data_IF_454499170992
#
_entry.id   IF_454499170992
#
_cell.length_a   1.000
_cell.length_b   1.000
_cell.length_c   1.000
_cell.angle_alpha   90.00
_cell.angle_beta   90.00
_cell.angle_gamma   90.00
#
_symmetry.space_group_name_H-M   'P 1'
#
loop_
_entity.id
_entity.type
_entity.pdbx_description
1 polymer ?
#
# COMPACT_ATOMS: atom_id res chain seq x y z
N UNK A 1 5.67 -12.43 -11.98
CA UNK A 1 5.01 -13.46 -12.26
C UNK A 1 6.05 -14.26 -11.72
N UNK A 2 5.99 -14.57 -10.25
CA UNK A 2 7.01 -15.50 -9.40
C UNK A 2 6.62 -16.40 -8.69
N UNK A 3 7.40 -17.80 -9.62
CA UNK A 3 6.99 -19.30 -9.08
C UNK A 3 7.66 -19.48 -7.78
N UNK A 4 6.82 -19.93 -6.91
CA UNK A 4 7.56 -20.41 -5.39
C UNK A 4 7.67 -22.05 -5.89
N UNK A 5 8.54 -22.37 -6.13
CA UNK A 5 8.70 -23.94 -6.03
C UNK A 5 8.49 -24.28 -4.58
N UNK A 6 7.63 -25.13 -4.04
CA UNK A 6 8.16 -26.05 -2.66
C UNK A 6 7.60 -27.07 -2.95
N UNK A 7 7.92 -28.05 -2.98
CA UNK A 7 8.87 -29.56 -2.47
C UNK A 7 7.66 -30.20 -1.76
N UNK A 8 6.49 -29.89 -1.92
CA UNK A 8 5.45 -31.26 -1.60
C UNK A 8 4.35 -31.06 -2.36
N UNK A 9 3.38 -32.21 -2.54
CA UNK A 9 1.78 -31.88 -3.11
C UNK A 9 1.14 -31.25 -2.20
N UNK A 10 1.41 -29.93 -1.92
CA UNK A 10 0.09 -29.56 -1.41
C UNK A 10 -0.21 -28.35 -2.19
N UNK A 11 -1.74 -28.36 -2.35
CA UNK A 11 -2.70 -27.47 -2.87
C UNK A 11 -2.05 -25.43 -2.23
N UNK A 12 -1.01 -25.02 -2.82
CA UNK A 12 -0.31 -23.60 -2.29
C UNK A 12 -1.57 -23.06 -3.14
N UNK A 13 -2.43 -21.98 -2.92
CA UNK A 13 -3.14 -20.91 -3.13
C UNK A 13 -2.14 -19.31 -2.47
N UNK A 14 -1.08 -19.16 -2.97
CA UNK A 14 -0.46 -17.90 -2.39
C UNK A 14 -1.27 -16.94 -3.57
N UNK A 15 -2.44 -16.24 -2.66
CA UNK A 15 -2.57 -15.15 -3.41
C UNK A 15 -1.98 -13.83 -3.13
N UNK A 16 -1.72 -13.23 -4.03
CA UNK A 16 -0.47 -12.09 -3.87
C UNK A 16 -1.44 -10.16 -3.77
N UNK A 17 -1.46 -10.46 -2.21
CA UNK A 17 -1.98 -9.39 -1.37
C UNK A 17 -0.69 -8.36 -1.73
N UNK A 18 -1.23 -7.42 -2.11
CA UNK A 18 -0.19 -6.42 -2.34
C UNK A 18 -0.72 -5.64 -0.71
N UNK A 19 -0.28 -5.71 0.52
CA UNK A 19 -0.16 -5.24 1.81
C UNK A 19 0.86 -5.45 2.78
N UNK A 20 1.43 -3.82 3.18
CA UNK A 20 2.83 -4.08 3.71
C UNK A 20 2.26 -4.52 5.52
N UNK A 21 2.93 -5.18 6.01
CA UNK A 21 3.62 -5.58 7.45
C UNK A 21 5.16 -5.66 7.77
N UNK A 22 5.77 -4.55 8.27
CA UNK A 22 6.67 -4.96 9.15
C UNK A 22 6.66 -5.76 10.66
N UNK A 23 7.81 -6.71 10.89
CA UNK A 23 8.61 -6.39 12.15
C UNK A 23 9.54 -7.38 12.30
N UNK A 24 10.62 -7.29 12.74
CA UNK A 24 11.78 -8.32 13.63
C UNK A 24 12.28 -7.09 13.98
N UNK A 25 12.46 -7.24 15.49
CA UNK A 25 13.69 -6.62 16.08
C UNK A 25 14.20 -7.63 17.14
N UNK A 26 15.88 -7.97 17.03
CA UNK A 26 15.71 -8.68 18.11
C UNK A 26 16.74 -7.95 19.57
N UNK A 27 16.81 -8.28 20.67
CA UNK A 27 17.27 -8.11 22.08
C UNK A 27 18.60 -7.45 22.23
N UNK A 28 19.05 -6.16 22.47
CA UNK A 28 20.56 -5.80 23.22
C UNK A 28 21.81 -6.22 23.30
N UNK A 29 22.69 -5.70 23.03
CA UNK A 29 23.83 -6.22 23.98
C UNK A 29 24.38 -4.71 24.03
N UNK A 30 24.76 -4.18 25.04
CA UNK A 30 25.72 -2.57 25.39
C UNK A 30 27.09 -2.85 24.79
N UNK A 31 27.89 -1.83 24.71
CA UNK A 31 29.19 -1.51 25.62
C UNK A 31 29.62 -0.05 25.01
N UNK A 32 30.00 0.65 26.45
CA UNK A 32 31.17 0.81 26.63
C UNK A 32 31.67 2.89 25.89
N UNK A 33 31.59 3.88 26.84
CA UNK A 33 31.66 5.10 26.54
C UNK A 33 33.58 5.00 26.37
N UNK A 34 33.89 6.06 25.53
CA UNK A 34 35.10 6.93 25.66
C UNK A 34 35.15 8.30 25.08
N UNK A 35 35.43 9.12 25.81
CA UNK A 35 35.08 10.99 25.92
C UNK A 35 36.42 11.40 24.99
N UNK A 36 36.06 12.17 23.88
CA UNK A 36 36.75 13.76 24.08
C UNK A 36 35.68 14.60 22.85
N UNK A 37 36.18 15.66 23.46
CA UNK A 37 35.19 17.06 22.87
C UNK A 37 35.45 17.54 21.80
N UNK A 38 34.00 18.46 21.57
CA UNK A 38 34.06 19.93 20.43
C UNK A 38 34.31 19.12 19.04
N UNK A 39 33.31 18.73 18.61
CA UNK A 39 32.33 19.07 17.22
C UNK A 39 30.77 19.31 17.58
N UNK A 40 29.81 19.56 18.04
CA UNK A 40 28.57 20.00 18.28
C UNK A 40 27.56 20.70 18.09
N UNK A 41 27.34 20.40 16.61
CA UNK A 41 26.43 20.58 15.41
C UNK A 41 26.60 20.01 14.17
N UNK A 42 26.60 18.81 13.94
CA UNK A 42 26.35 17.72 12.85
C UNK A 42 26.51 16.72 12.92
N UNK A 43 25.60 15.73 12.86
CA UNK A 43 25.90 14.07 13.05
C UNK A 43 26.07 13.71 14.38
N UNK A 44 24.46 13.28 15.17
CA UNK A 44 23.89 12.09 15.58
C UNK A 44 22.68 12.30 15.89
N UNK A 45 21.74 11.63 14.98
CA UNK A 45 20.71 10.80 14.85
C UNK A 45 20.97 10.01 14.29
N UNK A 46 21.89 9.11 14.63
CA UNK A 46 21.58 7.56 13.84
C UNK A 46 20.65 6.91 14.94
N UNK A 47 19.31 6.97 15.21
CA UNK A 47 18.14 6.36 15.24
C UNK A 47 18.62 5.50 13.58
N UNK A 48 18.12 3.95 13.50
CA UNK A 48 18.21 3.26 12.15
C UNK A 48 16.94 3.53 11.27
N UNK A 49 16.96 5.24 10.74
CA UNK A 49 16.38 5.26 9.84
C UNK A 49 16.16 5.46 8.64
N UNK A 50 15.90 4.24 8.05
CA UNK A 50 15.84 3.64 6.57
C UNK A 50 15.87 4.92 5.89
N UNK A 51 16.91 6.03 5.38
CA UNK A 51 17.04 6.84 4.58
C UNK A 51 15.90 6.88 3.33
N UNK A 52 15.34 7.29 2.93
CA UNK A 52 14.46 8.04 1.73
C UNK A 52 15.58 8.27 0.61
N UNK A 53 15.25 7.42 -0.44
CA UNK A 53 15.94 7.61 -1.71
C UNK A 53 16.20 8.66 -1.93
N UNK A 54 15.81 10.03 -1.82
CA UNK A 54 15.55 11.35 -2.15
C UNK A 54 16.60 11.98 -0.94
N UNK A 55 16.84 11.40 0.70
CA UNK A 55 17.76 11.60 1.78
C UNK A 55 18.90 11.31 0.91
N UNK A 56 18.99 9.89 0.49
CA UNK A 56 20.92 9.69 0.19
C UNK A 56 20.70 10.69 -0.81
N UNK A 57 20.16 11.04 -1.38
CA UNK A 57 20.27 11.91 -2.85
C UNK A 57 20.72 12.90 -2.76
N UNK A 58 20.33 13.36 -1.26
CA UNK A 58 20.47 14.91 -1.09
C UNK A 58 22.18 14.59 -0.22
N UNK A 59 22.17 13.91 1.10
CA UNK A 59 23.67 14.18 1.29
C UNK A 59 24.71 13.60 0.38
N UNK A 60 24.68 12.78 -0.56
CA UNK A 60 25.56 13.02 -1.44
C UNK A 60 25.30 13.88 -2.44
N UNK A 61 24.66 14.68 -2.86
CA UNK A 61 24.82 16.39 -3.27
C UNK A 61 25.32 17.30 -2.53
N UNK A 62 25.37 17.47 -0.95
CA UNK A 62 25.90 18.06 -0.23
C UNK A 62 27.39 17.86 -0.03
N UNK A 63 27.62 16.99 -0.12
CA UNK A 63 29.45 16.13 -0.45
C UNK A 63 29.93 16.48 -1.60
N UNK A 64 29.33 16.38 -2.99
CA UNK A 64 29.23 16.95 -3.91
C UNK A 64 29.71 18.17 -4.22
N UNK A 65 28.47 19.39 -3.63
CA UNK A 65 28.42 20.85 -3.38
C UNK A 65 29.65 21.46 -2.88
N UNK A 66 30.15 20.54 -1.72
CA UNK A 66 31.33 20.76 -1.14
C UNK A 66 32.85 20.74 -1.85
N UNK A 67 32.86 19.57 -2.54
CA UNK A 67 33.61 19.52 -3.33
C UNK A 67 34.18 20.74 -4.63
N UNK A 68 32.64 20.90 -4.96
CA UNK A 68 33.02 21.75 -5.99
C UNK A 68 32.99 23.32 -5.82
N UNK A 69 32.62 23.79 -4.71
CA UNK A 69 32.78 24.91 -4.14
C UNK A 69 34.71 24.95 -4.06
N UNK A 70 35.13 24.03 -3.45
CA UNK A 70 36.59 24.02 -3.17
C UNK A 70 37.20 24.55 -4.73
N UNK A 71 37.12 23.68 -5.65
CA UNK A 71 37.20 23.72 -6.82
C UNK A 71 36.97 25.20 -7.71
N UNK A 72 35.91 25.36 -7.78
CA UNK A 72 35.73 26.73 -8.25
C UNK A 72 36.27 27.83 -7.38
N UNK A 73 36.66 28.24 -6.13
CA UNK A 73 37.29 29.28 -5.35
C UNK A 73 39.01 29.03 -5.48
N UNK A 74 39.35 28.12 -6.49
CA UNK A 74 40.51 27.76 -7.20
C UNK A 74 41.26 28.19 -8.49
N UNK A 75 42.04 29.31 -8.25
CA UNK A 75 42.23 30.49 -9.13
C UNK A 75 42.64 29.74 -10.83
N UNK A 76 43.28 28.36 -10.32
CA UNK A 76 43.75 27.58 -11.19
C UNK A 76 43.09 26.48 -11.59
N UNK A 77 42.04 26.55 -11.31
CA UNK A 77 41.06 25.92 -11.79
C UNK A 77 39.91 26.59 -12.74
N UNK A 78 39.71 27.83 -12.14
CA UNK A 78 38.69 28.94 -13.02
C UNK A 78 39.41 29.07 -14.22
N UNK A 79 40.92 29.77 -14.21
CA UNK A 79 41.53 29.98 -15.27
C UNK A 79 42.46 28.95 -15.75
N UNK A 80 41.96 28.07 -15.87
CA UNK A 80 42.69 27.02 -16.53
C UNK A 80 42.63 26.82 -17.60
N UNK A 81 43.60 25.99 -18.64
CA UNK A 81 43.87 25.73 -19.91
C UNK A 81 42.32 25.54 -20.59
N UNK A 82 41.83 26.22 -22.17
CA UNK A 82 40.99 25.61 -22.50
C UNK A 82 38.80 25.79 -21.62
N UNK A 83 38.83 26.62 -20.63
CA UNK A 83 37.79 26.26 -19.93
C UNK A 83 37.48 25.30 -19.58
N UNK A 84 38.24 24.22 -19.02
CA UNK A 84 38.37 22.70 -18.30
C UNK A 84 37.70 22.31 -17.13
N UNK A 85 37.74 23.79 -16.34
CA UNK A 85 36.33 24.01 -15.03
C UNK A 85 34.73 23.94 -15.22
N UNK A 86 34.88 24.47 -16.05
CA UNK A 86 33.10 24.76 -16.70
C UNK A 86 33.26 23.01 -17.37
N UNK A 87 33.99 22.33 -17.79
CA UNK A 87 33.68 20.67 -18.24
C UNK A 87 33.87 20.09 -16.92
N UNK A 88 34.55 19.97 -15.96
CA UNK A 88 34.76 19.55 -14.93
C UNK A 88 33.00 19.84 -13.72
N UNK A 89 32.91 20.86 -13.93
CA UNK A 89 31.66 21.09 -13.06
C UNK A 89 30.43 20.53 -14.38
N UNK A 90 29.68 20.64 -15.41
CA UNK A 90 29.18 20.17 -16.06
C UNK A 90 29.37 18.54 -15.81
N UNK A 91 30.35 18.00 -16.10
CA UNK A 91 30.08 16.55 -15.97
C UNK A 91 29.81 16.14 -14.53
N UNK A 92 30.42 16.71 -13.54
CA UNK A 92 30.02 16.32 -11.74
C UNK A 92 28.36 16.70 -11.53
N UNK A 93 27.96 17.56 -12.01
CA UNK A 93 26.29 17.92 -11.88
C UNK A 93 25.18 16.85 -13.12
N UNK A 94 25.47 16.72 -13.99
CA UNK A 94 25.31 15.67 -14.92
C UNK A 94 25.45 14.25 -14.37
N UNK A 95 26.71 13.61 -14.18
CA UNK A 95 26.57 12.75 -13.34
C UNK A 95 26.19 12.60 -12.00
N UNK A 96 25.47 13.39 -10.95
CA UNK A 96 24.51 13.27 -10.21
C UNK A 96 23.42 13.59 -10.57
N UNK A 97 22.78 13.75 -11.60
CA UNK A 97 21.47 14.53 -12.17
C UNK A 97 20.84 12.97 -12.78
N UNK A 98 21.96 12.09 -13.06
CA UNK A 98 21.54 11.06 -13.95
C UNK A 98 21.29 9.68 -12.81
N UNK A 99 21.48 10.01 -11.38
CA UNK A 99 21.49 9.23 -10.09
C UNK A 99 20.21 9.69 -9.55
N UNK A 100 19.78 10.49 -9.69
CA UNK A 100 18.44 11.38 -9.65
C UNK A 100 17.12 10.31 -10.09
N UNK A 101 17.44 10.17 -11.61
CA UNK A 101 16.67 10.20 -12.61
C UNK A 101 15.79 8.55 -11.90
N UNK A 102 15.97 7.96 -11.52
CA UNK A 102 15.68 6.52 -11.61
C UNK A 102 14.90 6.50 -9.78
N UNK A 103 14.91 8.05 -9.18
CA UNK A 103 13.83 7.90 -7.98
C UNK A 103 12.45 8.35 -8.58
N UNK A 104 11.26 7.44 -7.54
CA UNK A 104 10.32 7.39 -8.51
C UNK A 104 9.39 8.75 -7.56
N UNK A 105 8.35 9.27 -8.28
CA UNK A 105 7.78 10.36 -7.62
C UNK A 105 6.64 10.04 -8.07
N UNK A 106 5.49 10.80 -7.46
CA UNK A 106 3.69 11.03 -7.92
C UNK A 106 4.04 11.34 -9.38
N UNK A 107 3.49 10.76 -10.34
CA UNK A 107 3.94 11.23 -11.91
C UNK A 107 2.44 12.01 -11.79
N UNK A 108 1.43 11.45 -11.05
CA UNK A 108 -0.34 11.72 -11.50
C UNK A 108 -1.39 11.37 -10.22
N UNK A 109 -0.80 12.03 -9.12
CA UNK A 109 -1.61 11.83 -8.05
C UNK A 109 -2.70 13.60 -8.22
N UNK A 110 -3.47 13.57 -8.54
CA UNK A 110 -5.17 14.55 -8.77
C UNK A 110 -5.34 14.09 -7.11
N UNK A 111 -4.84 15.23 -6.36
CA UNK A 111 -5.63 15.49 -5.13
C UNK A 111 -6.48 16.20 -5.07
N UNK A 112 -7.63 16.33 -4.80
CA UNK A 112 -9.06 17.39 -4.53
C UNK A 112 -8.41 18.92 -3.51
N UNK A 113 -7.05 18.44 -3.40
CA UNK A 113 -6.66 19.94 -2.30
C UNK A 113 -6.17 21.03 -3.02
N UNK A 114 -6.74 22.11 -2.67
CA UNK A 114 -6.27 23.60 -3.32
C UNK A 114 -4.72 23.66 -2.83
N UNK A 115 -4.68 23.23 -1.45
CA UNK A 115 -3.54 23.54 -1.31
C UNK A 115 -2.04 22.76 -2.27
N UNK A 116 -2.61 21.45 -2.57
CA UNK A 116 -1.67 20.44 -3.40
C UNK A 116 -1.56 20.96 -4.77
N UNK A 117 -2.97 21.16 -5.25
CA UNK A 117 -3.00 21.80 -6.27
C UNK A 117 -1.78 23.21 -6.58
N UNK A 118 -1.68 24.06 -5.81
CA UNK A 118 -0.86 25.06 -5.85
C UNK A 118 0.32 24.77 -5.45
N UNK A 119 1.01 23.83 -4.61
CA UNK A 119 2.26 23.32 -4.92
C UNK A 119 2.87 22.68 -6.04
N UNK A 120 2.11 21.66 -6.28
CA UNK A 120 1.78 21.09 -7.43
C UNK A 120 2.32 22.00 -9.14
N UNK A 121 1.93 22.95 -9.08
CA UNK A 121 1.89 24.40 -9.89
C UNK A 121 3.84 24.58 -9.66
N UNK A 122 4.21 25.09 -8.15
CA UNK A 122 5.11 25.34 -8.00
C UNK A 122 6.55 24.86 -8.41
N UNK A 123 6.05 23.18 -8.01
CA UNK A 123 6.51 21.99 -7.95
C UNK A 123 7.11 21.75 -9.55
N UNK A 124 6.23 22.02 -10.48
CA UNK A 124 5.96 22.16 -11.75
C UNK A 124 6.97 22.63 -12.47
N UNK A 125 6.72 24.15 -12.08
CA UNK A 125 7.72 25.17 -12.33
C UNK A 125 9.36 24.79 -12.29
N UNK A 126 9.30 24.21 -11.02
CA UNK A 126 11.01 24.28 -10.34
C UNK A 126 11.44 23.10 -11.27
N UNK A 127 10.87 22.12 -11.86
CA UNK A 127 10.96 20.74 -12.54
C UNK A 127 11.76 21.11 -13.86
N UNK A 128 10.59 22.55 -14.25
CA UNK A 128 10.84 22.70 -15.94
C UNK A 128 12.14 23.24 -15.73
N UNK A 129 12.59 24.30 -14.96
CA UNK A 129 13.84 24.96 -14.64
C UNK A 129 14.92 24.30 -14.99
N UNK A 130 14.64 23.16 -13.86
CA UNK A 130 15.53 22.07 -13.69
C UNK A 130 15.96 21.08 -14.56
N UNK A 131 15.21 20.80 -15.74
CA UNK A 131 14.95 20.29 -17.10
C UNK A 131 15.81 20.97 -17.84
N UNK A 132 15.69 22.55 -18.01
CA UNK A 132 16.61 23.41 -19.14
C UNK A 132 17.82 23.78 -18.45
N UNK A 133 18.05 23.81 -17.34
CA UNK A 133 18.82 23.53 -16.67
C UNK A 133 20.12 22.33 -16.87
N UNK A 134 19.57 21.34 -16.60
CA UNK A 134 20.67 19.73 -17.27
C UNK A 134 20.38 20.20 -19.02
N UNK A 135 19.69 20.68 -19.68
CA UNK A 135 20.14 20.74 -20.77
C UNK A 135 21.41 21.78 -21.39
N UNK A 136 21.17 22.47 -20.61
CA UNK A 136 22.10 23.72 -20.67
C UNK A 136 23.48 22.76 -20.21
N UNK A 137 23.58 22.31 -18.84
CA UNK A 137 24.87 21.66 -18.59
C UNK A 137 25.39 20.64 -19.54
N UNK A 138 24.70 19.84 -19.98
CA UNK A 138 25.10 18.52 -21.52
C UNK A 138 25.57 19.73 -22.67
N UNK A 139 25.09 20.80 -23.07
CA UNK A 139 25.59 22.00 -23.87
C UNK A 139 27.19 22.26 -23.31
N UNK A 140 27.32 22.49 -22.15
CA UNK A 140 28.41 22.68 -21.45
C UNK A 140 29.07 22.10 -21.47
N UNK A 141 28.95 20.27 -20.91
CA UNK A 141 30.03 19.31 -21.71
C UNK A 141 30.35 19.06 -22.74
N UNK A 142 29.27 19.23 -23.58
CA UNK A 142 29.81 19.06 -25.19
C UNK A 142 31.31 19.99 -25.87
N UNK A 143 31.54 21.04 -25.34
CA UNK A 143 32.37 21.66 -25.87
C UNK A 143 32.18 22.25 -26.98
N UNK A 144 30.56 23.05 -27.53
CA UNK A 144 30.28 23.67 -28.47
C UNK A 144 30.67 25.07 -28.18
N UNK A 145 32.01 25.88 -28.40
CA UNK A 145 31.83 27.27 -28.80
C UNK A 145 31.57 27.99 -28.26
N UNK A 146 31.84 29.02 -27.17
CA UNK A 146 31.64 30.50 -27.07
C UNK A 146 29.74 30.92 -26.43
N UNK A 147 29.29 30.30 -26.63
CA UNK A 147 27.72 30.63 -25.88
C UNK A 147 28.42 31.39 -24.49
N UNK A 148 27.30 32.73 -24.22
CA UNK A 148 27.35 33.79 -23.22
C UNK A 148 26.55 33.04 -22.07
N UNK A 149 27.09 32.61 -21.04
CA UNK A 149 26.30 32.19 -19.65
C UNK A 149 25.25 32.45 -19.55
N UNK A 150 25.02 34.08 -20.18
CA UNK A 150 23.63 35.10 -19.49
C UNK A 150 21.99 34.46 -20.28
N UNK A 151 22.18 32.83 -20.29
CA UNK A 151 21.30 32.06 -21.12
C UNK A 151 21.46 30.88 -19.91
N UNK A 152 21.97 31.03 -18.71
CA UNK A 152 22.04 29.77 -18.04
C UNK A 152 21.68 30.27 -16.40
N UNK A 153 21.16 31.31 -16.57
CA UNK A 153 21.00 32.07 -15.18
C UNK A 153 19.56 31.13 -14.37
N UNK A 154 19.90 31.60 -12.90
CA UNK A 154 18.74 31.44 -12.01
C UNK A 154 17.70 32.80 -12.64
N UNK A 155 17.07 32.24 -13.00
CA UNK A 155 15.53 32.53 -13.36
C UNK A 155 14.80 33.34 -12.23
N UNK A 156 14.53 34.73 -12.02
CA UNK A 156 13.94 35.36 -11.06
C UNK A 156 12.20 34.21 -10.79
N UNK A 157 11.94 33.59 -11.83
CA UNK A 157 11.22 32.57 -11.92
C UNK A 157 11.22 31.26 -11.23
N UNK A 158 12.87 31.14 -11.11
CA UNK A 158 13.15 29.93 -10.17
C UNK A 158 13.28 30.07 -8.97
N UNK A 159 13.88 31.59 -8.37
CA UNK A 159 13.81 31.85 -6.66
C UNK A 159 12.84 32.15 -6.39
N UNK A 160 11.53 32.37 -7.22
CA UNK A 160 10.02 32.69 -6.61
C UNK A 160 9.47 31.45 -6.61
N UNK A 161 9.51 30.74 -7.12
CA UNK A 161 8.98 29.34 -7.22
C UNK A 161 9.34 28.54 -5.84
N UNK A 162 10.65 28.46 -5.88
CA UNK A 162 10.87 27.72 -4.64
C UNK A 162 10.63 28.57 -3.15
N UNK A 163 10.60 29.61 -3.27
CA UNK A 163 10.01 30.68 -1.94
C UNK A 163 8.78 30.27 -2.39
N UNK A 164 7.59 30.43 -3.34
CA UNK A 164 6.30 30.26 -2.73
C UNK A 164 5.91 28.78 -2.26
N UNK A 165 6.35 27.96 -2.94
CA UNK A 165 7.01 26.11 -2.29
C UNK A 165 7.29 26.53 -1.18
N UNK A 166 8.19 27.34 -0.66
CA UNK A 166 8.49 27.15 0.79
C UNK A 166 7.52 27.79 1.40
N UNK A 167 6.71 29.21 1.22
CA UNK A 167 5.65 29.67 1.93
C UNK A 167 4.58 28.46 2.19
N UNK A 168 4.27 28.18 1.11
CA UNK A 168 3.30 26.98 1.19
C UNK A 168 3.04 25.78 2.07
N UNK A 169 4.53 25.17 1.84
CA UNK A 169 4.75 23.92 3.07
C UNK A 169 5.56 24.50 4.43
N UNK A 170 5.85 25.68 4.57
CA UNK A 170 5.82 26.32 6.27
C UNK A 170 4.94 25.88 7.36
N UNK A 171 3.50 25.90 6.65
CA UNK A 171 2.48 24.78 7.32
C UNK A 171 2.02 23.81 6.67
N UNK A 172 2.95 23.09 6.08
CA UNK A 172 2.75 21.91 5.60
C UNK A 172 2.62 20.51 6.68
N UNK A 173 2.50 20.75 7.79
CA UNK A 173 2.50 19.83 8.69
C UNK A 173 0.42 19.43 8.66
N UNK A 174 0.15 20.52 7.76
CA UNK A 174 -1.47 20.73 7.92
C UNK A 174 -1.92 19.90 6.75
N UNK A 175 -0.98 19.87 5.78
CA UNK A 175 -1.25 19.78 4.44
C UNK A 175 -1.09 17.76 4.63
N UNK A 176 -0.05 17.13 5.28
CA UNK A 176 -0.09 15.94 5.39
C UNK A 176 -1.46 15.26 6.12
N UNK A 177 -1.33 15.96 6.70
CA UNK A 177 -2.95 15.22 7.86
C UNK A 177 -3.85 15.67 7.06
N UNK A 178 -4.29 16.96 6.56
CA UNK A 178 -5.69 16.87 5.60
C UNK A 178 -5.75 16.08 4.42
N UNK A 179 -4.48 15.90 3.80
CA UNK A 179 -4.30 15.16 2.62
C UNK A 179 -4.69 13.50 3.21
N UNK A 180 -4.41 13.36 3.89
CA UNK A 180 -4.58 11.85 4.79
C UNK A 180 -5.87 11.59 5.23
N UNK A 181 -6.67 12.59 5.45
CA UNK A 181 -8.01 12.58 6.09
C UNK A 181 -9.30 12.71 5.10
N UNK A 182 -9.09 13.69 3.95
CA UNK A 182 -9.35 13.63 2.50
C UNK A 182 -10.10 12.29 1.88
N UNK A 183 -9.23 11.51 1.82
CA UNK A 183 -9.22 9.91 0.73
C UNK A 183 -9.91 9.13 1.61
N UNK A 184 -10.83 9.33 2.55
CA UNK A 184 -11.48 8.25 3.39
C UNK A 184 -12.90 7.53 2.62
N UNK A 185 -13.56 8.58 1.35
CA UNK A 185 -14.57 8.48 0.98
C UNK A 185 -14.86 7.84 -1.02
N UNK A 186 -13.59 7.91 -1.66
CA UNK A 186 -13.88 8.38 -3.07
C UNK A 186 -12.68 7.11 -3.83
N UNK A 187 -11.57 6.51 -3.75
CA UNK A 187 -10.62 5.88 -4.20
C UNK A 187 -10.33 4.65 -4.22
N UNK A 188 -11.29 3.79 -4.43
CA UNK A 188 -11.55 2.37 -4.19
C UNK A 188 -10.58 2.01 -5.42
N UNK A 189 -10.36 2.52 -6.31
CA UNK A 189 -9.02 2.14 -7.48
C UNK A 189 -7.33 1.82 -6.91
N UNK A 190 -7.41 2.54 -5.94
CA UNK A 190 -6.05 2.28 -5.42
C UNK A 190 -5.90 2.44 -3.48
N UNK A 191 -5.84 0.96 -3.69
CA UNK A 191 -5.68 0.62 -2.19
C UNK A 191 -4.27 1.23 -1.32
N UNK A 192 -4.17 2.74 -1.11
CA UNK A 192 -3.19 2.92 -0.61
C UNK A 192 -2.95 3.23 0.93
N UNK A 193 -2.12 2.64 1.26
CA UNK A 193 -1.62 2.58 2.44
C UNK A 193 -1.07 4.26 3.35
N UNK A 194 -2.17 4.76 3.97
CA UNK A 194 -1.90 6.20 4.34
C UNK A 194 -0.66 6.61 4.42
N UNK A 195 0.12 6.14 5.40
CA UNK A 195 1.25 6.26 5.27
C UNK A 195 2.42 6.05 3.72
N UNK A 196 2.06 5.42 3.20
CA UNK A 196 2.85 5.32 1.56
C UNK A 196 2.43 6.65 1.03
N UNK A 197 1.05 7.24 0.75
CA UNK A 197 0.51 8.56 0.28
C UNK A 197 1.40 9.64 0.95
N UNK A 198 1.70 9.30 2.48
CA UNK A 198 2.21 10.80 2.91
C UNK A 198 3.84 10.45 2.83
N UNK A 199 4.44 9.22 2.99
CA UNK A 199 5.78 9.11 2.09
C UNK A 199 5.89 9.47 0.03
N UNK A 200 5.15 8.93 -0.33
CA UNK A 200 4.85 9.65 -1.49
C UNK A 200 4.89 11.37 -1.68
N UNK A 201 4.58 11.90 -1.13
CA UNK A 201 4.54 13.11 -1.10
C UNK A 201 5.57 13.72 -0.53
N UNK A 202 5.90 13.36 0.28
CA UNK A 202 7.02 13.76 1.26
C UNK A 202 8.11 13.82 0.20
N UNK A 203 8.48 12.62 -0.59
CA UNK A 203 9.25 12.02 -1.72
C UNK A 203 9.03 12.92 -3.02
N UNK A 204 8.20 13.47 -3.08
CA UNK A 204 8.24 14.53 -4.29
C UNK A 204 8.17 15.72 -4.15
N UNK A 205 8.08 16.09 -3.17
CA UNK A 205 8.61 17.50 -3.09
C UNK A 205 9.86 17.81 -2.38
N UNK A 206 10.34 16.98 -1.73
CA UNK A 206 11.34 16.74 -1.05
C UNK A 206 12.82 16.59 -2.43
N UNK A 207 12.24 15.98 -3.31
CA UNK A 207 13.09 15.71 -4.53
C UNK A 207 12.58 17.04 -5.80
N UNK A 208 11.77 18.15 -5.39
CA UNK A 208 11.71 18.70 -6.56
C UNK A 208 12.46 20.20 -5.66
N UNK A 209 12.51 20.03 -4.39
CA UNK A 209 13.69 21.02 -3.72
C UNK A 209 15.05 20.92 -3.69
N UNK A 210 15.35 19.29 -4.12
CA UNK A 210 16.55 18.90 -3.94
C UNK A 210 17.33 19.37 -5.52
N UNK A 211 16.20 19.57 -6.16
CA UNK A 211 16.20 19.88 -7.84
C UNK A 211 17.02 21.33 -8.16
N UNK A 212 15.66 22.32 -7.22
CA UNK A 212 16.21 23.82 -7.39
C UNK A 212 17.57 23.92 -6.33
N UNK A 213 17.66 23.55 -5.33
CA UNK A 213 18.47 24.09 -4.51
C UNK A 213 20.06 23.40 -5.71
N UNK A 214 20.13 22.12 -6.05
CA UNK A 214 21.66 22.15 -6.73
C UNK A 214 21.28 23.11 -7.44
N UNK A 215 19.98 23.19 -8.68
CA UNK A 215 20.38 24.24 -9.92
C UNK A 215 20.89 25.69 -8.93
N UNK A 216 20.04 26.26 -8.12
CA UNK A 216 20.51 27.72 -7.35
C UNK A 216 22.11 27.24 -6.97
N UNK A 217 22.93 26.41 -6.53
CA UNK A 217 24.09 26.26 -6.10
C UNK A 217 24.92 26.45 -7.09
N UNK A 218 24.89 25.67 -8.19
CA UNK A 218 25.38 25.26 -9.69
C UNK A 218 25.20 26.32 -10.25
N UNK A 219 24.41 27.55 -10.07
CA UNK A 219 24.86 28.82 -11.16
C UNK A 219 25.05 29.66 -10.52
N UNK A 220 25.33 29.70 -8.87
CA UNK A 220 26.30 30.23 -7.91
C UNK A 220 27.76 30.10 -8.38
N UNK A 221 27.79 28.66 -8.63
CA UNK A 221 29.39 28.68 -8.60
C UNK A 221 29.63 28.94 -10.29
N UNK A 222 28.82 28.67 -11.29
CA UNK A 222 29.50 29.80 -12.41
C UNK A 222 29.38 31.06 -12.77
N UNK A 223 28.37 31.58 -11.99
CA UNK A 223 28.44 33.21 -11.47
C UNK A 223 30.20 33.25 -11.06
N UNK A 224 30.73 32.77 -10.51
CA UNK A 224 31.82 33.13 -9.25
C UNK A 224 33.08 33.09 -10.72
N UNK A 225 32.61 31.72 -11.73
CA UNK A 225 33.68 31.42 -12.29
C UNK A 225 33.70 32.30 -13.79
N UNK A 226 32.70 32.89 -13.80
CA UNK A 226 32.20 34.29 -14.93
C UNK A 226 32.91 35.53 -14.44
N UNK A 227 33.66 35.67 -13.03
CA UNK A 227 34.18 36.73 -12.06
C UNK A 227 32.97 37.66 -12.17
N UNK A 228 31.84 37.12 -12.14
CA UNK A 228 30.76 38.54 -11.13
C UNK A 228 30.36 38.65 -9.52
N UNK A 229 31.21 38.04 -9.09
CA UNK A 229 31.44 38.10 -7.58
C UNK A 229 31.79 36.61 -6.94
N UNK A 230 31.68 36.58 -5.94
CA UNK A 230 31.94 35.49 -4.93
C UNK A 230 30.62 35.12 -3.79
N UNK A 231 29.83 35.46 -3.93
CA UNK A 231 28.15 35.21 -3.57
C UNK A 231 28.22 34.22 -2.13
N UNK A 232 29.60 34.60 -1.32
CA UNK A 232 29.33 33.71 -0.44
C UNK A 232 28.60 33.86 0.86
N UNK A 233 27.55 34.38 0.79
CA UNK A 233 26.39 35.23 1.66
C UNK A 233 25.03 34.56 0.93
N UNK A 234 24.99 34.59 0.06
CA UNK A 234 23.87 34.39 -0.87
C UNK A 234 23.84 32.34 -0.55
N UNK A 235 25.10 32.18 -1.11
CA UNK A 235 25.40 30.71 -0.79
C UNK A 235 25.16 29.97 0.47
N UNK A 236 25.58 30.40 1.93
CA UNK A 236 25.83 30.09 3.31
C UNK A 236 24.15 30.42 3.13
N UNK A 237 23.34 31.10 3.07
CA UNK A 237 22.13 31.84 3.42
C UNK A 237 21.22 30.79 2.11
N UNK A 238 21.37 30.50 1.36
CA UNK A 238 20.59 29.13 0.97
C UNK A 238 20.74 27.90 1.26
N UNK A 239 21.67 27.02 1.57
CA UNK A 239 22.14 26.45 1.89
C UNK A 239 21.76 26.11 3.51
N UNK A 240 21.45 26.93 4.40
CA UNK A 240 21.23 27.09 5.59
C UNK A 240 19.95 26.79 5.74
N UNK A 241 19.32 27.53 4.62
CA UNK A 241 17.64 27.88 4.69
C UNK A 241 17.02 26.24 4.09
N UNK A 242 17.77 25.78 3.24
CA UNK A 242 17.06 24.78 2.48
C UNK A 242 17.70 23.25 3.41
N UNK A 243 18.90 23.73 4.11
CA UNK A 243 19.02 22.19 4.96
C UNK A 243 18.10 22.56 6.56
N UNK A 244 17.67 23.60 6.89
CA UNK A 244 16.92 23.47 8.34
C UNK A 244 15.26 23.30 7.48
N UNK A 245 14.52 23.26 6.60
CA UNK A 245 13.27 23.06 5.67
C UNK A 245 13.61 21.76 5.62
N UNK A 246 14.67 20.56 5.19
CA UNK A 246 14.58 19.39 4.43
C UNK A 246 14.30 18.93 5.85
N UNK A 247 15.27 18.90 6.91
CA UNK A 247 15.23 18.62 8.26
C UNK A 247 13.36 18.87 8.87
N UNK A 248 12.83 20.05 8.77
CA UNK A 248 11.73 19.97 8.98
C UNK A 248 10.75 18.86 8.42
N UNK A 249 10.63 19.11 7.17
CA UNK A 249 9.69 18.00 6.68
C UNK A 249 9.96 16.52 6.33
N UNK A 250 11.00 15.87 6.61
CA UNK A 250 11.51 14.85 6.67
C UNK A 250 11.07 14.42 8.17
N UNK A 251 11.09 15.66 9.30
CA UNK A 251 10.42 14.83 10.77
C UNK A 251 9.16 14.94 10.64
N UNK A 252 8.48 15.95 10.27
CA UNK A 252 6.88 15.62 10.18
C UNK A 252 6.52 14.99 9.04
N UNK A 253 6.99 14.13 8.25
CA UNK A 253 6.80 13.41 7.29
C UNK A 253 6.61 12.17 8.12
N UNK A 254 8.23 11.84 8.42
CA UNK A 254 8.10 10.67 9.82
C UNK A 254 7.01 10.80 11.35
N UNK A 255 6.25 11.95 11.40
CA UNK A 255 6.03 11.90 12.56
C UNK A 255 4.37 11.35 11.73
N UNK A 256 3.71 12.10 10.51
CA UNK A 256 2.51 12.15 10.29
C UNK A 256 2.62 10.33 9.90
N UNK A 257 3.48 9.99 8.82
CA UNK A 257 3.58 8.25 8.80
C UNK A 257 3.75 7.47 10.09
N UNK A 258 4.11 7.83 11.13
CA UNK A 258 3.91 6.89 12.04
C UNK A 258 2.63 6.99 12.93
N UNK A 259 1.99 8.36 12.57
CA UNK A 259 0.23 8.75 13.34
C UNK A 259 -0.45 8.17 12.26
N UNK A 260 -0.58 7.67 11.03
CA UNK A 260 -1.31 7.08 10.33
C UNK A 260 -1.94 5.85 10.87
N UNK A 261 -3.28 5.44 10.83
CA UNK A 261 -3.51 4.06 10.21
C UNK A 261 -2.96 3.58 9.71
N UNK A 262 -2.57 2.33 9.99
CA UNK A 262 -1.90 1.17 9.29
C UNK A 262 -3.05 0.06 8.75
N UNK A 263 -3.88 0.36 8.67
CA UNK A 263 -5.30 -0.69 8.28
C UNK A 263 -5.17 -0.50 6.85
N UNK A 264 -5.31 -1.92 6.01
CA UNK A 264 -5.31 -1.94 4.77
C UNK A 264 -6.72 -1.81 4.44
N UNK A 265 -7.58 -0.52 3.44
CA UNK A 265 -8.61 -0.16 3.15
C UNK A 265 -8.58 -0.78 2.20
N UNK A 266 -8.91 -2.15 2.07
CA UNK A 266 -9.44 -3.10 1.21
C UNK A 266 -10.92 -3.29 0.36
N UNK A 267 -11.12 -2.42 -0.83
CA UNK A 267 -11.76 -2.51 -1.73
C UNK A 267 -12.35 -3.63 -2.30
N UNK A 268 -13.64 -3.69 -2.29
CA UNK A 268 -14.01 -5.22 -3.51
C UNK A 268 -13.53 -4.72 -4.73
N UNK A 269 -12.83 -6.14 -5.55
CA UNK A 269 -12.92 -5.87 -6.89
C UNK A 269 -14.07 -6.11 -7.40
N UNK A 270 -14.04 -4.79 -8.89
CA UNK A 270 -14.91 -5.04 -9.94
C UNK A 270 -15.35 -6.73 -10.15
N UNK A 271 -14.18 -7.33 -10.08
CA UNK A 271 -15.03 -8.87 -10.81
C UNK A 271 -14.26 -9.87 -9.09
N UNK A 272 -14.91 -10.73 -8.63
CA UNK A 272 -14.56 -11.81 -8.36
C UNK A 272 -14.09 -12.86 -8.91
N UNK A 273 -12.93 -13.52 -8.53
CA UNK A 273 -11.84 -14.40 -9.19
C UNK A 273 -11.15 -15.21 -8.77
N UNK A 274 -12.08 -16.29 -8.30
CA UNK A 274 -11.12 -17.46 -7.17
C UNK A 274 -9.86 -17.72 -7.47
N UNK A 275 -8.79 -18.17 -6.70
CA UNK A 275 -7.91 -18.18 -6.73
C UNK A 275 -7.37 -16.52 -6.86
N UNK A 276 -7.60 -15.83 -7.54
CA UNK A 276 -7.37 -14.47 -7.66
C UNK A 276 -7.66 -13.24 -6.65
N UNK A 277 -8.99 -13.06 -6.20
CA UNK A 277 -9.30 -12.11 -5.79
C UNK A 277 -9.87 -12.56 -4.60
N UNK A 278 -10.56 -13.97 -4.60
CA UNK A 278 -11.19 -14.49 -3.86
C UNK A 278 -10.85 -15.84 -3.91
N UNK A 279 -10.74 -16.60 -2.50
CA UNK A 279 -10.26 -18.06 -1.81
C UNK A 279 -11.70 -18.08 -1.45
N UNK A 280 -12.15 -19.75 -1.80
CA UNK A 280 -13.70 -20.05 -0.97
C UNK A 280 -12.91 -21.02 0.58
N UNK A 281 -13.52 -20.92 1.60
CA UNK A 281 -14.12 -21.82 2.42
C UNK A 281 -15.11 -22.90 2.19
N UNK A 282 -14.30 -24.00 2.15
CA UNK A 282 -15.31 -24.96 2.06
C UNK A 282 -16.15 -25.50 3.08
N UNK A 283 -17.13 -25.47 3.14
CA UNK A 283 -18.38 -26.47 3.99
C UNK A 283 -18.11 -26.35 5.46
N UNK A 284 -17.50 -25.17 5.57
CA UNK A 284 -17.29 -24.63 6.92
C UNK A 284 -18.84 -23.72 7.57
N UNK A 285 -19.83 -23.98 8.41
CA UNK A 285 -20.55 -23.12 8.85
C UNK A 285 -22.05 -23.29 7.24
N UNK A 286 -21.72 -23.81 6.61
CA UNK A 286 -22.56 -23.40 5.44
C UNK A 286 -24.04 -24.18 5.74
N UNK A 287 -25.10 -23.01 5.50
CA UNK A 287 -26.90 -23.42 5.79
C UNK A 287 -27.06 -24.88 4.94
N UNK A 288 -27.68 -25.18 5.98
CA UNK A 288 -28.08 -26.77 5.68
C UNK A 288 -29.72 -26.65 6.53
N UNK A 289 -30.55 -27.69 5.65
CA UNK A 289 -31.71 -27.59 5.69
C UNK A 289 -32.30 -28.96 6.71
N UNK A 290 -32.70 -28.92 7.50
CA UNK A 290 -33.18 -30.98 8.31
C UNK A 290 -33.96 -30.43 9.27
N UNK A 291 -34.48 -31.67 8.83
CA UNK A 291 -36.12 -31.83 9.65
C UNK A 291 -35.63 -32.31 11.36
N UNK A 292 -36.59 -31.47 12.16
CA UNK A 292 -36.27 -31.75 13.36
C UNK A 292 -36.51 -33.14 14.30
N UNK A 293 -36.89 -34.23 13.41
CA UNK A 293 -37.16 -35.50 13.41
C UNK A 293 -35.49 -36.60 13.22
N UNK A 294 -34.76 -35.70 12.57
CA UNK A 294 -33.74 -36.16 12.26
C UNK A 294 -32.79 -36.12 12.81
N UNK A 295 -32.72 -34.70 13.48
CA UNK A 295 -31.96 -34.23 14.43
C UNK A 295 -31.57 -34.64 15.99
N UNK A 296 -32.78 -35.86 16.78
CA UNK A 296 -32.12 -36.05 17.69
C UNK A 296 -32.24 -38.19 17.67
N UNK A 297 -32.00 -38.27 18.70
CA UNK A 297 -32.03 -39.67 18.63
C UNK A 297 -33.07 -40.59 18.94
N UNK A 298 -34.47 -39.77 19.59
CA UNK A 298 -35.63 -40.44 19.97
C UNK A 298 -36.36 -39.70 18.39
N UNK A 299 -35.86 -39.54 17.28
CA UNK A 299 -36.43 -39.38 16.03
C UNK A 299 -37.84 -39.50 16.42
N UNK A 300 -38.06 -37.93 17.33
CA UNK A 300 -39.35 -36.91 17.86
C UNK A 300 -39.15 -35.46 16.92
N UNK A 301 -40.21 -35.04 17.21
CA UNK A 301 -40.29 -33.31 16.89
C UNK A 301 -40.98 -32.53 18.03
N UNK A 302 -40.69 -33.29 19.02
CA UNK A 302 -40.72 -32.70 20.41
C UNK A 302 -40.47 -31.17 20.61
N UNK A 303 -39.47 -30.32 20.57
CA UNK A 303 -38.60 -29.41 19.86
C UNK A 303 -38.64 -28.42 18.87
N UNK A 304 -38.77 -27.31 18.96
CA UNK A 304 -38.33 -26.71 17.59
C UNK A 304 -37.22 -26.06 17.15
N UNK A 305 -36.93 -25.76 15.85
CA UNK A 305 -36.02 -25.68 15.32
C UNK A 305 -34.96 -24.70 16.06
N UNK A 306 -35.31 -23.40 16.96
CA UNK A 306 -34.08 -22.48 18.31
C UNK A 306 -33.97 -24.18 18.84
N UNK A 307 -34.69 -24.71 19.65
CA UNK A 307 -33.80 -25.47 20.66
C UNK A 307 -32.30 -26.30 20.39
N UNK A 308 -32.74 -26.38 18.71
CA UNK A 308 -31.35 -27.43 18.03
C UNK A 308 -30.25 -26.41 18.08
N UNK A 309 -29.43 -25.78 19.16
CA UNK A 309 -28.31 -25.11 19.16
C UNK A 309 -26.96 -25.90 19.00
N UNK A 310 -27.06 -26.82 19.66
CA UNK A 310 -26.06 -27.94 19.23
C UNK A 310 -26.72 -29.46 18.59
N UNK A 311 -27.09 -30.02 17.75
CA UNK A 311 -27.33 -31.29 16.93
C UNK A 311 -26.20 -32.20 16.32
N UNK A 312 -26.56 -33.30 16.02
CA UNK A 312 -26.00 -34.33 15.08
C UNK A 312 -27.54 -34.76 14.36
N UNK A 313 -27.00 -34.94 13.08
CA UNK A 313 -27.82 -35.54 12.09
C UNK A 313 -27.83 -37.49 12.75
N UNK A 314 -28.92 -37.95 12.98
CA UNK A 314 -29.06 -39.29 14.11
C UNK A 314 -29.57 -40.19 13.05
N UNK A 315 -30.27 -39.42 11.58
CA UNK A 315 -31.44 -40.27 10.59
C UNK A 315 -31.75 -39.46 9.52
N UNK A 316 -32.47 -40.09 8.93
CA UNK A 316 -32.96 -40.08 7.80
C UNK A 316 -34.48 -40.53 7.59
N UNK A 317 -35.67 -39.81 7.93
CA UNK A 317 -36.84 -40.17 8.37
C UNK A 317 -37.43 -40.77 6.80
N UNK A 318 -38.04 -41.85 6.69
CA UNK A 318 -38.67 -42.04 5.31
C UNK A 318 -37.73 -41.99 4.20
N UNK A 319 -36.36 -41.55 4.25
CA UNK A 319 -35.62 -41.10 3.09
C UNK A 319 -36.39 -39.77 2.25
N UNK A 320 -36.18 -38.84 3.19
CA UNK A 320 -36.95 -37.50 2.96
C UNK A 320 -36.14 -36.71 2.12
N UNK A 321 -36.20 -35.35 2.63
CA UNK A 321 -35.22 -34.41 1.87
C UNK A 321 -34.14 -34.47 2.09
N UNK A 322 -33.53 -35.61 3.30
CA UNK A 322 -32.46 -35.78 3.87
C UNK A 322 -31.35 -36.87 3.27
N UNK A 323 -31.87 -37.26 2.15
CA UNK A 323 -31.71 -38.71 1.68
C UNK A 323 -31.37 -37.79 -0.05
N UNK A 324 -32.13 -36.36 -0.03
CA UNK A 324 -32.06 -35.85 -1.93
C UNK A 324 -30.47 -34.84 -1.26
N UNK A 325 -30.43 -34.35 -0.62
CA UNK A 325 -29.02 -33.84 -0.43
C UNK A 325 -28.02 -34.27 0.58
N UNK A 326 -26.60 -33.51 0.10
CA UNK A 326 -25.47 -33.93 0.81
C UNK A 326 -25.71 -34.01 2.27
N UNK A 327 -25.17 -35.46 2.97
CA UNK A 327 -25.11 -34.51 4.52
C UNK A 327 -24.44 -33.80 5.32
N UNK A 328 -24.42 -33.76 6.31
CA UNK A 328 -23.73 -32.53 7.52
C UNK A 328 -23.19 -33.95 8.37
N UNK A 329 -22.12 -34.38 7.94
CA UNK A 329 -20.97 -35.33 8.60
C UNK A 329 -20.94 -34.57 10.49
N UNK A 330 -20.73 -33.26 10.25
CA UNK A 330 -20.34 -32.63 11.85
C UNK A 330 -21.69 -32.52 12.83
N UNK A 331 -21.16 -31.47 13.48
CA UNK A 331 -22.13 -30.51 14.16
C UNK A 331 -23.17 -29.99 13.15
N UNK A 332 -24.25 -30.03 13.55
CA UNK A 332 -25.45 -28.74 13.33
C UNK A 332 -25.29 -27.72 13.88
N UNK A 333 -25.43 -26.51 14.21
CA UNK A 333 -25.72 -25.59 14.90
C UNK A 333 -26.61 -24.34 14.61
N UNK A 334 -27.02 -24.13 15.43
CA UNK A 334 -28.00 -22.41 15.35
C UNK A 334 -28.78 -22.63 14.67
N UNK A 335 -29.66 -24.15 14.95
CA UNK A 335 -31.42 -23.73 13.90
C UNK A 335 -32.14 -22.97 14.17
N UNK A 336 -32.97 -22.30 12.87
CA UNK A 336 -33.88 -21.58 13.20
C UNK A 336 -34.96 -22.14 12.19
N UNK A 337 -36.27 -21.74 13.09
CA UNK A 337 -37.89 -21.83 11.62
C UNK A 337 -37.57 -20.79 11.13
N UNK A 338 -37.83 -20.78 9.58
CA UNK A 338 -37.94 -19.94 8.43
C UNK A 338 -39.29 -19.94 8.45
N UNK A 339 -40.12 -20.80 7.88
CA UNK A 339 -41.32 -20.93 7.04
C UNK A 339 -41.32 -22.57 6.76
N UNK A 340 -42.40 -23.06 6.96
CA UNK A 340 -42.77 -24.70 7.02
C UNK A 340 -42.55 -25.08 5.08
N UNK A 341 -42.44 -24.36 4.55
CA UNK A 341 -42.57 -25.02 2.97
C UNK A 341 -41.85 -24.63 2.52
N UNK A 342 -40.82 -25.63 1.59
CA UNK A 342 -39.87 -24.31 1.01
C UNK A 342 -39.79 -25.31 -0.51
N UNK A 343 -39.02 -24.51 -1.60
CA UNK A 343 -38.60 -25.12 -2.82
C UNK A 343 -36.69 -24.96 -2.77
N UNK A 344 -35.96 -26.11 -2.82
CA UNK A 344 -34.66 -26.17 -2.44
C UNK A 344 -33.90 -26.55 -3.76
N UNK A 345 -33.22 -26.01 -4.36
CA UNK A 345 -31.87 -26.32 -5.34
C UNK A 345 -30.74 -26.80 -4.95
N UNK A 346 -30.96 -28.00 -5.05
CA UNK A 346 -29.39 -28.77 -4.74
C UNK A 346 -28.29 -28.63 -5.50
N UNK A 347 -27.21 -28.27 -4.87
CA UNK A 347 -25.78 -28.14 -5.65
C UNK A 347 -25.67 -29.50 -6.09
N UNK A 348 -24.39 -29.36 -7.58
CA UNK A 348 -23.70 -30.52 -7.78
C UNK A 348 -22.91 -31.42 -6.54
N UNK A 349 -22.73 -32.65 -7.09
CA UNK A 349 -22.20 -33.59 -6.00
C UNK A 349 -20.82 -32.80 -5.95
N UNK A 350 -20.18 -32.59 -7.04
CA UNK A 350 -18.77 -31.77 -7.32
C UNK A 350 -18.70 -30.54 -6.44
N UNK A 351 -20.05 -29.81 -6.40
CA UNK A 351 -19.63 -28.28 -6.15
C UNK A 351 -19.24 -28.31 -4.07
N UNK A 352 -18.59 -27.40 -4.00
CA UNK A 352 -18.19 -26.97 -2.51
C UNK A 352 -19.83 -26.58 -2.12
N UNK A 353 -20.82 -25.76 -2.68
CA UNK A 353 -22.01 -25.55 -1.93
C UNK A 353 -22.81 -26.51 -1.64
N UNK A 354 -23.40 -26.31 -0.66
CA UNK A 354 -24.96 -27.35 -0.17
C UNK A 354 -25.88 -26.60 -1.23
N UNK A 355 -26.58 -26.18 -1.26
CA UNK A 355 -27.88 -25.45 -2.20
C UNK A 355 -27.21 -24.24 -3.18
N UNK A 356 -27.82 -23.91 -4.55
CA UNK A 356 -27.96 -23.36 -5.58
C UNK A 356 -28.79 -21.71 -5.36
N UNK A 357 -29.57 -22.49 -4.69
CA UNK A 357 -30.85 -21.56 -3.99
C UNK A 357 -31.74 -22.38 -3.23
N UNK A 358 -32.17 -21.41 -2.17
CA UNK A 358 -33.55 -21.87 -1.65
C UNK A 358 -34.70 -20.99 -2.06
N UNK A 359 -36.03 -21.24 -2.01
CA UNK A 359 -37.30 -20.18 -2.01
C UNK A 359 -38.46 -21.00 -1.19
N UNK A 360 -38.82 -20.07 -0.83
CA UNK A 360 -40.31 -20.30 0.49
C UNK A 360 -41.48 -19.60 -0.09
N UNK A 361 -42.27 -20.21 0.00
CA UNK A 361 -43.92 -20.17 -0.37
C UNK A 361 -44.14 -18.66 0.04
N UNK A 362 -43.70 -18.13 1.25
CA UNK A 362 -44.12 -16.14 1.50
C UNK A 362 -43.01 -16.07 0.73
N UNK A 363 -42.14 -16.47 -0.58
CA UNK A 363 -41.65 -15.29 -1.28
C UNK A 363 -40.13 -15.05 -0.68
N UNK A 364 -39.73 -15.39 0.24
CA UNK A 364 -38.13 -15.39 0.75
C UNK A 364 -37.59 -16.10 -0.34
N UNK A 365 -35.98 -15.40 -0.43
CA UNK A 365 -35.34 -16.32 -1.67
C UNK A 365 -33.89 -16.09 -0.05
N UNK A 366 -33.27 -17.22 -0.63
CA UNK A 366 -32.06 -17.48 -0.49
C UNK A 366 -31.14 -17.90 -1.92
N UNK A 367 -30.22 -16.93 -2.19
CA UNK A 367 -29.48 -17.16 -3.46
C UNK A 367 -30.20 -16.43 -4.84
N UNK A 368 -29.63 -16.82 -6.19
CA UNK A 368 -30.26 -16.25 -7.08
C UNK A 368 -31.35 -17.35 -7.44
N UNK A 369 -32.63 -17.22 -7.06
CA UNK A 369 -33.89 -18.14 -7.86
C UNK A 369 -33.79 -18.24 -9.31
N UNK A 370 -33.68 -19.15 -9.91
CA UNK A 370 -33.68 -19.54 -11.38
C UNK A 370 -33.92 -21.07 -12.12
N UNK A 371 -33.27 -20.88 -13.09
CA UNK A 371 -32.75 -22.25 -13.16
C UNK A 371 -31.93 -23.18 -12.52
N UNK A 372 -32.57 -24.91 -11.85
CA UNK A 372 -31.67 -25.27 -11.36
C UNK A 372 -30.88 -26.13 -12.35
N UNK A 373 -29.22 -26.62 -12.24
CA UNK A 373 -28.73 -27.31 -12.57
C UNK A 373 -29.27 -28.82 -12.72
N UNK A 374 -29.97 -29.05 -11.46
CA UNK A 374 -30.82 -30.38 -10.94
C UNK A 374 -32.44 -30.37 -11.41
N UNK A 375 -33.10 -31.25 -10.49
CA UNK A 375 -34.19 -31.20 -10.04
C UNK A 375 -34.66 -30.25 -8.53
N UNK A 376 -35.62 -29.91 -8.92
CA UNK A 376 -36.01 -29.27 -7.65
C UNK A 376 -36.51 -29.89 -6.42
N UNK A 377 -36.04 -29.78 -5.56
CA UNK A 377 -36.97 -30.84 -4.45
C UNK A 377 -37.87 -29.67 -3.87
N UNK A 378 -39.20 -30.17 -3.15
CA UNK A 378 -39.98 -29.41 -2.47
C UNK A 378 -40.40 -29.86 -1.26
N UNK A 379 -39.67 -29.31 -0.36
CA UNK A 379 -40.60 -29.84 1.55
C UNK A 379 -41.07 -28.80 2.12
N UNK A 380 -41.38 -30.20 2.57
CA UNK A 380 -42.88 -29.78 3.25
C UNK A 380 -42.56 -30.23 4.68
N UNK A 381 -42.92 -28.94 5.75
CA UNK A 381 -43.24 -29.62 7.44
C UNK A 381 -44.70 -30.36 7.53
N UNK A 382 -44.82 -31.53 8.17
CA UNK A 382 -45.39 -32.48 8.35
C UNK A 382 -46.00 -32.72 9.95
N UNK A 383 -47.44 -33.19 9.87
CA UNK A 383 -47.75 -33.94 11.72
C UNK A 383 -47.42 -35.22 11.71
N UNK A 384 -46.72 -35.48 12.87
CA UNK A 384 -47.02 -36.73 13.62
C UNK A 384 -48.10 -36.89 14.54
N UNK A 385 -48.88 -37.27 14.57
CA UNK A 385 -49.92 -37.55 15.40
C UNK A 385 -50.20 -35.86 16.11
N UNK A 386 -49.80 -35.79 17.53
CA UNK A 386 -49.47 -34.44 17.92
C UNK A 386 -48.48 -33.60 18.01
N UNK A 387 -47.37 -34.08 17.08
CA UNK A 387 -46.22 -33.37 17.48
C UNK A 387 -46.30 -32.45 15.65
N UNK A 388 -45.71 -31.39 14.83
CA UNK A 388 -45.43 -30.87 14.13
C UNK A 388 -43.71 -30.93 14.21
N UNK A 389 -43.87 -31.85 12.74
CA UNK A 389 -42.34 -31.63 12.24
C UNK A 389 -41.74 -31.14 11.43
N UNK A 390 -41.02 -29.49 11.40
CA UNK A 390 -40.33 -28.75 11.03
C UNK A 390 -39.30 -28.67 10.21
N UNK A 391 -39.13 -28.04 8.93
CA UNK A 391 -37.91 -28.20 8.59
C UNK A 391 -37.11 -26.79 9.00
N UNK A 392 -35.95 -26.85 9.62
CA UNK A 392 -34.91 -26.20 10.27
C UNK A 392 -33.89 -25.67 8.81
N UNK A 393 -33.76 -24.39 9.16
CA UNK A 393 -32.46 -23.65 8.48
C UNK A 393 -31.60 -24.03 9.65
N UNK A 394 -30.26 -24.21 9.76
CA UNK A 394 -29.29 -24.20 10.11
C UNK A 394 -27.88 -24.30 9.85
N UNK A 395 -26.62 -24.37 10.80
CA UNK A 395 -25.65 -24.49 9.75
C UNK A 395 -24.54 -25.58 10.14
N UNK A 396 -24.44 -25.93 9.00
CA UNK A 396 -23.24 -27.29 9.14
C UNK A 396 -21.81 -26.91 9.54
N UNK A 397 -21.56 -27.55 10.76
CA UNK A 397 -19.98 -27.54 10.85
C UNK A 397 -19.54 -29.03 10.20
N UNK A 398 -19.23 -29.14 9.35
CA UNK A 398 -18.84 -30.27 8.45
C UNK A 398 -17.31 -30.23 8.85
N UNK A 399 -17.83 -31.70 9.30
CA UNK A 399 -15.87 -32.36 9.68
C UNK A 399 -14.97 -32.74 9.03
N UNK A 400 -15.51 -33.36 7.67
CA UNK A 400 -14.77 -34.18 6.75
C UNK A 400 -14.26 -33.19 5.68
N UNK A 401 -14.82 -32.67 5.13
CA UNK A 401 -14.54 -32.09 3.67
C UNK A 401 -14.74 -30.57 3.92
N UNK A 402 -14.32 -29.75 5.23
CA UNK A 402 -14.24 -28.29 5.15
C UNK A 402 -12.47 -27.82 5.91
N UNK A 403 -11.97 -26.72 5.19
CA UNK A 403 -10.98 -26.01 5.41
C UNK A 403 -11.17 -25.45 7.06
N UNK A 404 -10.50 -26.28 8.41
CA UNK A 404 -10.28 -25.65 9.42
C UNK A 404 -9.30 -24.59 10.05
N UNK A 405 -8.25 -25.10 9.07
CA UNK A 405 -7.06 -24.60 10.12
C UNK A 405 -6.31 -23.05 8.86
N UNK A 406 -6.14 -21.88 9.45
CA UNK A 406 -5.87 -21.32 8.69
C UNK A 406 -4.55 -21.02 9.10
N UNK A 407 -3.62 -20.10 8.79
CA UNK A 407 -2.44 -20.41 9.34
C UNK A 407 -1.92 -18.61 8.13
N UNK A 408 -1.68 -17.91 8.95
CA UNK A 408 -1.29 -16.30 8.39
C UNK A 408 0.46 -16.32 8.80
N UNK A 409 0.93 -16.78 7.48
CA UNK A 409 2.43 -17.18 7.95
C UNK A 409 2.62 -15.67 7.31
N UNK A 410 3.64 -14.78 7.44
CA UNK A 410 4.49 -13.67 6.92
C UNK A 410 5.42 -14.18 6.13
N UNK A 411 5.07 -14.11 4.53
CA UNK A 411 5.64 -14.07 3.51
C UNK A 411 6.74 -12.98 3.08
N UNK A 412 8.23 -12.94 2.91
CA UNK A 412 9.22 -11.73 2.69
C UNK A 412 8.62 -11.60 1.22
N UNK A 413 8.07 -10.37 1.09
CA UNK A 413 8.06 -9.48 -0.31
C UNK A 413 9.04 -8.68 -0.93
N UNK A 414 9.60 -8.27 -1.77
CA UNK A 414 9.96 -7.91 -2.34
C UNK A 414 10.18 -6.27 -1.28
N UNK A 415 11.34 -5.86 -0.90
CA UNK A 415 11.74 -5.07 0.25
C UNK A 415 11.95 -3.08 -0.91
N UNK A 416 12.57 -3.44 -1.79
CA UNK A 416 12.33 -2.64 -3.17
C UNK A 416 11.02 -1.67 -3.43
N UNK A 417 10.11 -2.46 -3.13
CA UNK A 417 8.89 -1.72 -3.60
C UNK A 417 8.03 -2.08 -2.46
N UNK A 418 8.53 -2.08 -1.33
CA UNK A 418 7.87 -1.70 0.03
C UNK A 418 6.44 -2.92 -0.40
N UNK A 419 6.16 -4.22 -0.32
CA UNK A 419 4.95 -4.95 -0.64
C UNK A 419 4.65 -5.15 0.97
N UNK A 420 4.08 -5.88 1.41
CA UNK A 420 4.19 -7.35 2.88
C UNK A 420 2.80 -7.81 1.34
N UNK A 421 3.29 -9.71 1.83
CA UNK A 421 2.96 -10.57 1.64
C UNK A 421 2.77 -11.32 2.58
N UNK A 422 0.95 -11.48 2.44
CA UNK A 422 0.13 -12.76 3.62
C UNK A 422 -0.51 -14.03 2.58
N UNK A 423 0.56 -14.71 3.46
CA UNK A 423 -0.15 -16.02 2.69
C UNK A 423 -1.10 -17.19 3.40
N UNK A 424 -2.40 -17.20 2.75
CA UNK A 424 -3.07 -18.30 3.88
C UNK A 424 -3.14 -19.51 2.96
N UNK A 425 -2.63 -20.59 4.40
CA UNK A 425 -2.65 -21.75 4.08
C UNK A 425 -3.71 -22.57 4.40
N UNK A 426 -4.59 -23.45 3.89
CA UNK A 426 -5.37 -24.18 4.28
C UNK A 426 -5.15 -25.51 4.36
N UNK A 427 -5.34 -26.44 5.72
CA UNK A 427 -5.42 -27.61 6.07
C UNK A 427 -6.59 -28.39 6.07
N UNK A 428 -6.64 -29.63 5.53
CA UNK A 428 -7.87 -30.60 6.35
C UNK A 428 -7.44 -30.66 8.08
#
# INVERSE_FOLDING_TARGET
MALCKSEAPVADACININGIGAHGIPVVSECTTMNLPVITALVAVAAAIELSPVDDARIKFYALEQDLWRNVTNIRWVNGVGKLGDFKLARAFLSWANHIKSISTLSSFQQKSWLWNKAWEHMHQINSEYEMFEKKMQILFSNVINQSYERVFINYDLSNATRQLDELLEHGDKLLYDLAEENENEDCERSVFRAKLIYDIYSTVALTELKGYAVTQVSWMLFRMEGRGNFSQEITESRKRYSLRAARAATEANRAISASRKEIQMCDPSKHIEGTTYEQVTRLLQGYVENEVDMNESGTCSDNCPGYTSAYRYGCYMDQFCAQQKSCYGTIRDCRFVESHMTVCTSSRSSNRLYEWIQYDGGRRLGEAGSCSKDTNRVYSWYRGFYHCSYCLCLCDDDTYSHRYFSLRAATSDVHTNKCVFCLYYYN
#
